data_IF_976873876460
#
_entry.id   IF_976873876460
#
_cell.length_a   1.000
_cell.length_b   1.000
_cell.length_c   1.000
_cell.angle_alpha   90.00
_cell.angle_beta   90.00
_cell.angle_gamma   90.00
#
_symmetry.space_group_name_H-M   'P 1'
#
loop_
_entity.id
_entity.type
_entity.pdbx_description
1 polymer ?
#
# COMPACT_ATOMS: atom_id res chain seq x y z
N UNK A 1 -16.05 12.31 -10.76
CA UNK A 1 -15.93 11.20 -10.95
C UNK A 1 -14.98 10.18 -11.22
N UNK A 2 -14.82 8.97 -10.66
CA UNK A 2 -13.97 8.12 -11.44
C UNK A 2 -12.80 8.28 -10.27
N UNK A 3 -13.02 7.57 -8.64
CA UNK A 3 -12.90 6.65 -7.79
C UNK A 3 -12.61 5.08 -7.99
N UNK A 4 -11.32 4.62 -7.80
CA UNK A 4 -11.38 3.22 -7.69
C UNK A 4 -12.88 2.86 -7.03
N UNK A 5 -13.16 1.45 -6.67
CA UNK A 5 -14.63 0.36 -6.53
C UNK A 5 -14.14 0.87 -4.49
N UNK A 6 -14.65 2.41 -4.29
CA UNK A 6 -13.51 2.26 -3.24
C UNK A 6 -13.98 4.00 -2.51
N UNK A 7 -14.65 4.80 -3.35
CA UNK A 7 -15.35 5.76 -2.88
C UNK A 7 -16.49 5.36 -1.88
N UNK A 8 -16.98 4.05 -1.80
CA UNK A 8 -17.53 3.75 -0.66
C UNK A 8 -17.35 2.86 0.25
N UNK A 9 -16.14 2.52 0.26
CA UNK A 9 -15.98 1.62 1.30
C UNK A 9 -15.83 2.14 2.70
N UNK A 10 -16.10 1.49 4.03
CA UNK A 10 -16.03 2.09 4.94
C UNK A 10 -14.51 2.84 5.16
N UNK A 11 -15.00 4.46 5.50
CA UNK A 11 -13.66 5.35 5.42
C UNK A 11 -12.88 5.53 6.66
N UNK A 12 -13.24 4.13 7.91
CA UNK A 12 -12.13 4.00 8.47
C UNK A 12 -12.02 2.83 9.77
N UNK A 13 -11.82 2.02 9.30
CA UNK A 13 -11.39 0.80 9.89
C UNK A 13 -10.66 0.95 11.38
N UNK A 14 -10.96 1.78 12.26
CA UNK A 14 -10.46 1.50 13.38
C UNK A 14 -9.98 0.05 14.13
N UNK A 15 -9.14 -0.44 13.88
CA UNK A 15 -9.18 -2.18 14.44
C UNK A 15 -9.41 -2.30 15.52
N UNK A 16 -9.17 -1.43 16.65
CA UNK A 16 -9.63 -1.98 17.75
C UNK A 16 -10.84 -1.64 18.09
N UNK A 17 -11.86 -1.48 17.32
CA UNK A 17 -13.17 -1.12 17.30
C UNK A 17 -13.96 -2.41 16.45
N UNK A 18 -13.11 -3.27 15.81
CA UNK A 18 -13.79 -4.53 15.07
C UNK A 18 -13.41 -5.79 15.96
N UNK A 19 -12.93 -5.49 17.30
CA UNK A 19 -13.27 -6.28 18.00
C UNK A 19 -14.37 -6.19 18.71
N UNK A 20 -15.23 -4.96 19.01
CA UNK A 20 -16.09 -4.24 19.66
C UNK A 20 -17.55 -4.78 18.93
N UNK A 21 -17.35 -5.23 17.63
CA UNK A 21 -18.57 -5.38 17.14
C UNK A 21 -19.76 -4.31 17.05
N UNK A 22 -19.20 -3.11 17.18
CA UNK A 22 -20.14 -1.94 17.32
C UNK A 22 -20.71 -1.34 16.04
N UNK A 23 -19.95 -2.04 14.69
CA UNK A 23 -20.11 -0.58 13.56
C UNK A 23 -20.43 -1.81 12.30
N UNK A 24 -21.16 -2.61 11.86
CA UNK A 24 -21.68 -2.70 11.11
C UNK A 24 -21.40 -4.24 10.03
N UNK A 25 -19.82 -4.41 10.37
CA UNK A 25 -19.49 -5.66 9.65
C UNK A 25 -18.33 -6.02 10.26
N UNK A 26 -17.98 -7.15 11.08
CA UNK A 26 -17.20 -8.09 12.01
C UNK A 26 -16.25 -8.09 10.62
N UNK A 27 -14.97 -8.39 11.62
CA UNK A 27 -13.72 -9.09 10.66
C UNK A 27 -14.00 -10.06 9.33
N UNK A 28 -14.61 -10.91 10.01
CA UNK A 28 -15.50 -12.10 9.22
C UNK A 28 -16.37 -11.70 8.32
N UNK A 29 -17.07 -10.65 8.01
CA UNK A 29 -18.36 -10.21 7.21
C UNK A 29 -17.00 -9.64 6.16
N UNK A 30 -16.20 -8.84 6.43
CA UNK A 30 -15.04 -7.79 5.10
C UNK A 30 -14.98 -9.01 4.74
N UNK A 31 -14.03 -10.04 5.05
CA UNK A 31 -13.56 -11.22 4.50
C UNK A 31 -15.01 -11.99 2.97
N UNK A 32 -15.87 -12.25 4.20
CA UNK A 32 -16.86 -12.91 2.80
C UNK A 32 -16.98 -11.78 1.67
N UNK A 33 -17.38 -10.53 2.35
CA UNK A 33 -17.64 -9.13 1.34
C UNK A 33 -16.58 -9.15 -0.06
N UNK A 34 -15.20 -10.05 0.50
CA UNK A 34 -13.72 -9.85 -0.65
C UNK A 34 -14.01 -10.80 -1.34
N UNK A 35 -14.56 -11.90 -0.79
CA UNK A 35 -14.87 -13.45 -1.09
C UNK A 35 -15.64 -13.44 -1.79
N UNK A 36 -16.60 -12.76 -1.82
CA UNK A 36 -17.70 -12.82 -2.90
C UNK A 36 -17.42 -11.60 -3.97
N UNK A 37 -16.26 -10.85 -4.05
CA UNK A 37 -15.97 -10.01 -5.48
C UNK A 37 -16.10 -10.96 -6.89
N UNK A 38 -16.25 -10.28 -8.44
CA UNK A 38 -15.87 -10.78 -9.51
C UNK A 38 -14.77 -11.59 -9.24
N UNK A 39 -14.05 -12.56 -9.82
CA UNK A 39 -13.24 -12.95 -10.22
C UNK A 39 -11.86 -12.01 -10.90
N UNK A 40 -10.76 -11.84 -10.61
CA UNK A 40 -10.08 -10.89 -10.77
C UNK A 40 -10.40 -9.70 -10.97
N UNK A 41 -11.53 -8.77 -9.87
CA UNK A 41 -11.82 -7.56 -9.52
C UNK A 41 -10.39 -6.89 -8.95
N UNK A 42 -10.69 -5.94 -9.20
CA UNK A 42 -9.09 -4.64 -8.44
C UNK A 42 -9.85 -4.23 -7.32
N UNK A 43 -9.81 -4.21 -6.01
CA UNK A 43 -9.73 -3.80 -4.50
C UNK A 43 -9.01 -3.35 -4.15
N UNK A 44 -9.14 -1.82 -3.55
CA UNK A 44 -8.14 -1.32 -2.52
C UNK A 44 -8.31 -1.22 -1.35
N UNK A 45 -7.68 -2.13 -0.61
CA UNK A 45 -7.88 -2.05 1.35
C UNK A 45 -7.67 -0.49 1.90
N UNK A 46 -8.54 -0.27 2.45
CA UNK A 46 -8.74 0.79 3.16
C UNK A 46 -8.23 2.49 2.62
N UNK A 47 -9.13 3.32 3.05
CA UNK A 47 -8.99 4.75 2.29
C UNK A 47 -8.01 5.69 3.70
N UNK A 48 -8.35 4.70 4.82
CA UNK A 48 -8.29 5.39 6.00
C UNK A 48 -7.32 4.47 6.93
N UNK A 49 -6.55 4.49 7.40
CA UNK A 49 -5.88 3.63 8.30
C UNK A 49 -5.17 2.77 7.13
N UNK A 50 -3.81 1.80 8.08
CA UNK A 50 -2.90 1.13 7.40
C UNK A 50 -3.31 -0.51 7.50
N UNK A 51 -2.65 -1.58 7.61
CA UNK A 51 -2.35 -2.52 7.76
C UNK A 51 -3.74 -3.61 9.40
N UNK A 52 -4.16 -4.43 8.83
CA UNK A 52 -4.51 -4.72 10.62
C UNK A 52 -3.89 -4.69 11.25
N UNK A 53 -3.82 -4.32 12.59
CA UNK A 53 -2.86 -4.33 13.83
C UNK A 53 -3.24 -2.64 14.30
N UNK A 54 -2.07 -2.63 15.31
CA UNK A 54 -2.00 -1.92 16.54
C UNK A 54 -0.93 -0.61 15.82
N UNK A 55 -0.95 0.28 15.95
CA UNK A 55 -0.14 1.91 15.51
C UNK A 55 1.25 0.37 14.51
N UNK A 56 2.35 0.54 14.62
CA UNK A 56 3.33 0.07 14.42
C UNK A 56 3.39 -1.68 14.06
N UNK A 57 2.41 -1.82 14.65
CA UNK A 57 2.42 -3.46 14.74
C UNK A 57 1.52 -3.91 13.93
N UNK A 58 1.67 -5.04 12.60
CA UNK A 58 0.92 -5.73 11.59
C UNK A 58 0.24 -7.15 12.41
N UNK A 59 -1.31 -7.08 12.52
CA UNK A 59 -1.47 -8.56 12.95
C UNK A 59 -1.36 -9.31 11.93
N UNK A 60 -0.65 -10.52 11.82
CA UNK A 60 -0.26 -11.20 10.84
C UNK A 60 -1.48 -12.17 10.39
N UNK A 61 -2.31 -12.71 11.79
CA UNK A 61 -3.22 -13.34 11.45
C UNK A 61 -4.45 -12.73 10.92
N UNK A 62 -4.84 -11.60 11.09
CA UNK A 62 -5.66 -10.77 10.50
C UNK A 62 -5.33 -10.54 8.69
N UNK A 63 -4.58 -10.28 8.87
CA UNK A 63 -3.67 -10.16 7.46
C UNK A 63 -3.79 -11.02 6.46
N UNK A 64 -3.02 -12.12 7.43
CA UNK A 64 -3.32 -13.30 6.63
C UNK A 64 -4.68 -14.26 6.29
N UNK A 65 -5.71 -13.78 6.70
CA UNK A 65 -7.44 -14.03 6.72
C UNK A 65 -7.56 -12.88 5.58
N UNK A 66 -7.46 -12.04 5.41
CA UNK A 66 -7.68 -11.20 4.37
C UNK A 66 -7.24 -11.72 3.23
N UNK A 67 -5.47 -11.87 3.18
CA UNK A 67 -5.25 -12.40 2.31
C UNK A 67 -5.84 -14.08 1.66
N UNK A 68 -6.59 -14.52 1.99
CA UNK A 68 -7.05 -15.70 1.79
C UNK A 68 -8.41 -15.24 1.09
N UNK A 69 -9.26 -14.44 1.77
CA UNK A 69 -9.98 -13.63 0.99
C UNK A 69 -10.18 -13.22 -0.05
N UNK A 70 -8.78 -12.55 -0.04
CA UNK A 70 -8.23 -11.72 -1.52
C UNK A 70 -8.25 -13.05 -2.74
N UNK A 71 -7.92 -14.29 -2.18
CA UNK A 71 -7.30 -15.55 -3.57
C UNK A 71 -8.27 -15.06 -4.59
N UNK A 72 -8.05 -14.92 -6.38
CA UNK A 72 -8.77 -15.24 -7.27
C UNK A 72 -9.41 -13.93 -7.24
N UNK A 73 -8.74 -12.40 -6.07
CA UNK A 73 -9.24 -11.02 -6.31
C UNK A 73 -7.77 -10.62 -6.45
N UNK A 74 -7.91 -9.56 -7.12
CA UNK A 74 -6.89 -8.37 -7.50
C UNK A 74 -6.62 -6.67 -5.86
N UNK A 75 -6.76 -7.44 -4.96
CA UNK A 75 -6.34 -6.66 -3.87
C UNK A 75 -4.86 -6.27 -3.73
N UNK A 76 -5.22 -5.06 -3.19
CA UNK A 76 -3.78 -3.57 -2.80
C UNK A 76 -3.75 -3.03 -1.66
N UNK A 77 -2.86 -2.58 -0.99
CA UNK A 77 -2.77 -1.60 -0.38
C UNK A 77 -1.51 -0.85 -0.45
N UNK A 78 -1.20 -0.22 0.84
CA UNK A 78 0.09 0.90 0.76
C UNK A 78 0.44 0.60 2.53
N UNK A 79 1.54 0.61 2.57
CA UNK A 79 1.82 0.69 4.29
C UNK A 79 3.13 1.17 4.61
N UNK A 80 2.90 1.62 5.50
CA UNK A 80 4.33 2.85 6.22
C UNK A 80 4.69 2.04 7.84
N UNK A 81 4.32 0.58 8.19
CA UNK A 81 4.63 0.06 9.02
C UNK A 81 5.79 0.03 8.96
N UNK A 82 7.10 -0.45 10.07
CA UNK A 82 8.37 -0.11 10.38
C UNK A 82 8.67 -1.62 9.70
N UNK A 83 9.65 -1.82 8.93
CA UNK A 83 10.40 -2.97 7.75
C UNK A 83 11.71 -2.69 7.71
N UNK A 84 12.47 -1.79 8.04
CA UNK A 84 13.58 -1.77 8.27
C UNK A 84 14.18 -1.70 10.04
N UNK A 85 15.23 -2.21 9.66
CA UNK A 85 16.01 -2.75 11.03
C UNK A 85 16.32 -1.61 12.08
N UNK A 86 16.65 -0.10 11.22
CA UNK A 86 16.86 1.33 11.91
C UNK A 86 15.38 1.71 12.58
N UNK A 87 13.95 0.83 12.14
CA UNK A 87 12.77 1.61 12.50
C UNK A 87 11.94 0.90 13.82
N UNK A 88 11.77 1.68 14.64
CA UNK A 88 11.04 1.63 15.96
C UNK A 88 9.99 0.88 15.58
N UNK A 89 9.64 -0.47 15.81
CA UNK A 89 8.68 -1.15 16.18
C UNK A 89 9.17 -2.56 16.04
N UNK A 90 8.14 -3.60 15.51
CA UNK A 90 8.06 -4.80 15.47
C UNK A 90 8.22 -5.08 14.20
N UNK A 91 9.61 -5.12 13.78
CA UNK A 91 10.20 -5.32 12.56
C UNK A 91 10.46 -6.32 11.61
N UNK A 92 10.60 -7.75 12.47
CA UNK A 92 10.74 -8.69 12.05
C UNK A 92 9.22 -9.60 11.95
N UNK A 93 8.17 -9.10 12.70
CA UNK A 93 6.78 -9.96 12.72
C UNK A 93 6.33 -9.43 11.40
N UNK A 94 6.78 -7.63 11.26
CA UNK A 94 6.29 -6.93 9.88
C UNK A 94 6.47 -7.55 8.75
N UNK A 95 7.61 -7.55 8.47
CA UNK A 95 8.46 -8.17 7.36
C UNK A 95 7.74 -9.87 7.10
N UNK A 96 7.53 -10.26 8.32
CA UNK A 96 7.14 -11.92 8.13
C UNK A 96 5.29 -11.68 7.72
N UNK A 97 4.64 -10.98 8.24
CA UNK A 97 3.28 -10.60 7.63
C UNK A 97 3.36 -10.31 6.50
N UNK A 98 3.59 -9.38 5.60
CA UNK A 98 3.76 -8.59 4.89
C UNK A 98 4.56 -9.45 3.46
N UNK A 99 5.48 -10.41 4.14
CA UNK A 99 6.04 -11.62 2.79
C UNK A 99 4.75 -12.19 2.65
N UNK A 100 3.84 -13.39 3.86
CA UNK A 100 3.18 -13.49 3.52
C UNK A 100 2.06 -13.19 2.52
N UNK A 101 1.92 -12.24 3.17
CA UNK A 101 0.27 -11.53 2.61
C UNK A 101 0.45 -11.38 0.89
N UNK A 102 1.60 -10.78 0.61
CA UNK A 102 2.42 -11.17 -0.96
C UNK A 102 2.44 -12.13 -1.80
N UNK A 103 2.64 -13.20 -0.85
CA UNK A 103 2.99 -14.43 -1.16
C UNK A 103 1.06 -15.26 -1.78
N UNK A 104 0.40 -15.14 -0.86
CA UNK A 104 -1.07 -14.85 -0.96
C UNK A 104 -1.70 -14.46 -1.97
N UNK A 105 -0.95 -13.15 -2.54
CA UNK A 105 -1.73 -12.69 -3.83
C UNK A 105 -2.44 -11.28 -3.41
N UNK A 106 -2.12 -10.75 -1.60
CA UNK A 106 -2.61 -9.49 -1.47
C UNK A 106 -2.16 -8.44 -1.63
N UNK A 107 -1.48 -7.85 -2.28
CA UNK A 107 -0.33 -7.07 -2.89
C UNK A 107 -0.35 -5.66 -1.44
N UNK A 108 -0.07 -5.81 -0.92
CA UNK A 108 0.54 -5.02 0.45
C UNK A 108 2.18 -4.25 -0.43
N UNK A 109 2.05 -3.12 -0.29
CA UNK A 109 2.97 -2.31 -1.26
C UNK A 109 4.13 -1.23 -0.20
N UNK A 110 5.02 -1.30 -0.16
CA UNK A 110 5.69 -0.76 0.92
C UNK A 110 5.88 0.75 0.54
N UNK A 111 5.80 1.55 1.34
CA UNK A 111 5.40 3.20 1.05
C UNK A 111 6.72 3.86 1.52
N UNK A 112 7.76 4.11 0.56
CA UNK A 112 8.90 4.65 0.67
C UNK A 112 8.63 6.63 0.67
N UNK A 113 8.95 7.40 1.33
CA UNK A 113 8.95 8.58 1.71
C UNK A 113 9.86 9.71 0.37
N UNK A 114 10.87 8.36 -0.39
CA UNK A 114 11.36 9.51 -1.41
C UNK A 114 12.79 8.02 -1.73
N UNK A 115 13.25 8.18 -3.37
CA UNK A 115 14.01 7.37 -4.01
C UNK A 115 15.15 6.80 -3.27
N UNK A 116 15.85 7.28 -2.28
CA UNK A 116 16.83 6.32 -1.30
C UNK A 116 16.01 5.63 -0.63
N UNK A 117 15.05 6.23 0.28
CA UNK A 117 14.44 4.89 1.02
C UNK A 117 13.83 4.12 0.21
N UNK A 118 13.32 4.31 -1.14
CA UNK A 118 12.76 3.00 -1.57
C UNK A 118 13.72 2.03 -2.66
N UNK A 119 14.98 2.62 -2.65
CA UNK A 119 15.95 1.81 -2.31
C UNK A 119 16.39 0.06 -1.35
N UNK A 120 16.12 1.14 -0.05
CA UNK A 120 16.12 0.71 1.04
C UNK A 120 15.58 -0.75 1.04
N UNK A 121 13.80 -0.59 0.94
CA UNK A 121 12.83 -1.53 0.86
C UNK A 121 12.68 -2.23 -0.14
N UNK A 122 13.02 -1.32 -1.12
CA UNK A 122 12.98 -2.39 -2.17
C UNK A 122 14.03 -3.82 -2.02
N UNK A 123 15.31 -3.40 -1.64
CA UNK A 123 16.37 -4.41 -0.85
C UNK A 123 15.67 -5.43 0.33
N UNK A 124 14.73 -5.09 0.71
CA UNK A 124 13.97 -6.32 1.79
C UNK A 124 13.48 -7.49 0.58
N UNK A 125 13.35 -7.26 -0.79
CA UNK A 125 12.53 -8.29 -1.36
C UNK A 125 10.91 -9.09 -0.50
N UNK A 126 10.71 -8.30 -0.04
CA UNK A 126 9.22 -8.92 0.92
C UNK A 126 7.57 -8.41 -0.02
N UNK A 127 8.07 -7.38 -0.79
CA UNK A 127 6.58 -6.86 -1.78
C UNK A 127 7.33 -5.97 -2.65
N UNK A 128 6.26 -5.36 -3.74
CA UNK A 128 6.71 -4.11 -4.42
C UNK A 128 6.77 -2.78 -3.54
N UNK A 129 7.15 -1.38 -4.66
CA UNK A 129 7.58 -0.97 -3.74
C UNK A 129 6.40 0.65 -4.41
N UNK A 130 6.36 1.63 -3.89
CA UNK A 130 5.84 2.77 -4.29
C UNK A 130 6.47 3.99 -3.46
N UNK A 131 6.74 5.31 -3.88
CA UNK A 131 7.66 6.42 -3.08
C UNK A 131 6.60 7.39 -3.50
N UNK A 132 6.80 7.96 -3.16
CA UNK A 132 6.66 10.01 -3.10
C UNK A 132 7.87 10.45 -4.21
N UNK A 133 7.44 11.13 -4.88
CA UNK A 133 8.42 11.60 -5.87
C UNK A 133 9.06 13.15 -5.08
N UNK A 134 10.05 13.37 -5.36
CA UNK A 134 10.60 14.80 -5.08
C UNK A 134 9.69 15.86 -5.72
N UNK A 135 10.04 17.03 -5.13
CA UNK A 135 8.78 18.54 -5.92
C UNK A 135 9.29 18.20 -6.93
N UNK A 136 9.21 19.19 -7.97
CA UNK A 136 9.58 19.18 -9.77
C UNK A 136 9.45 17.51 -10.44
N UNK A 137 9.21 16.57 -10.26
CA UNK A 137 9.87 15.80 -10.76
C UNK A 137 8.53 14.79 -11.18
N UNK A 138 8.22 14.58 -12.42
CA UNK A 138 6.84 14.36 -12.86
C UNK A 138 6.74 13.41 -14.01
N UNK A 139 7.98 13.27 -14.54
CA UNK A 139 8.21 12.32 -15.70
C UNK A 139 9.04 10.64 -14.63
N UNK A 140 8.77 9.63 -15.66
CA UNK A 140 10.31 8.69 -15.43
C UNK A 140 11.25 8.52 -15.14
N UNK A 141 11.52 8.18 -14.13
CA UNK A 141 13.03 8.53 -13.29
C UNK A 141 13.93 7.12 -12.85
N UNK A 142 14.99 7.48 -12.35
CA UNK A 142 15.33 6.26 -11.65
C UNK A 142 15.54 6.30 -9.94
N UNK A 143 15.56 5.28 -8.94
CA UNK A 143 16.24 5.41 -7.80
C UNK A 143 17.51 5.54 -8.21
N UNK A 144 18.48 6.16 -6.84
CA UNK A 144 20.27 6.23 -6.98
C UNK A 144 20.70 4.73 -7.06
N UNK A 145 20.24 3.83 -6.58
CA UNK A 145 20.50 2.33 -6.88
C UNK A 145 19.85 1.71 -8.44
N UNK A 146 19.76 2.97 -8.81
CA UNK A 146 19.27 2.21 -10.74
C UNK A 146 18.33 1.88 -10.76
N UNK A 147 17.31 1.57 -9.82
CA UNK A 147 15.50 0.80 -9.78
C UNK A 147 14.93 1.89 -10.49
N UNK A 148 14.10 1.58 -12.17
CA UNK A 148 13.01 1.96 -12.50
C UNK A 148 12.11 2.38 -11.82
N UNK A 149 11.68 3.84 -12.07
CA UNK A 149 10.35 4.62 -11.06
C UNK A 149 9.42 4.63 -11.89
N UNK A 150 7.94 3.79 -12.17
CA UNK A 150 6.98 4.79 -13.34
C UNK A 150 6.04 5.75 -12.50
N UNK A 151 6.11 6.99 -13.00
CA UNK A 151 5.04 7.63 -12.59
C UNK A 151 3.40 7.29 -12.40
N UNK A 152 3.07 7.16 -11.34
CA UNK A 152 1.47 6.56 -11.13
C UNK A 152 0.48 7.05 -12.80
N UNK A 153 0.45 5.91 -13.53
CA UNK A 153 -0.51 6.65 -14.70
C UNK A 153 -1.51 7.12 -14.21
N UNK A 154 -2.06 7.32 -13.21
CA UNK A 154 -3.57 7.97 -13.04
C UNK A 154 -3.70 9.47 -12.66
N UNK A 155 -2.12 9.84 -12.51
CA UNK A 155 -1.79 11.30 -12.29
C UNK A 155 -1.67 11.79 -13.55
N UNK A 156 -1.72 10.77 -14.59
CA UNK A 156 -0.60 12.35 -15.85
C UNK A 156 -1.53 11.54 -16.95
N UNK A 157 -2.17 10.59 -17.24
CA UNK A 157 -3.35 10.41 -18.23
C UNK A 157 -5.09 10.33 -17.18
N UNK A 158 -5.45 11.24 -18.55
CA UNK A 158 -7.52 11.81 -17.81
C UNK A 158 -7.56 10.04 -18.31
N UNK A 159 -8.86 9.71 -17.43
CA UNK A 159 -9.52 8.77 -17.77
C UNK A 159 -9.02 7.12 -17.10
N UNK A 160 -7.48 7.73 -16.64
CA UNK A 160 -6.93 6.08 -16.34
C UNK A 160 -7.23 6.01 -14.91
N UNK A 161 -7.67 5.31 -14.04
CA UNK A 161 -7.77 4.48 -12.57
C UNK A 161 -7.43 3.35 -12.31
N UNK A 162 -7.22 3.68 -10.96
CA UNK A 162 -6.95 1.93 -10.48
C UNK A 162 -7.10 0.72 -10.85
N UNK A 163 -8.09 0.77 -11.44
CA UNK A 163 -9.12 -0.16 -11.49
C UNK A 163 -8.35 -0.79 -13.08
N UNK A 164 -8.60 0.37 -13.97
CA UNK A 164 -7.77 -0.24 -15.68
C UNK A 164 -6.58 -0.09 -15.15
N UNK A 165 -5.87 0.66 -14.70
CA UNK A 165 -4.05 0.41 -14.54
C UNK A 165 -3.28 -0.89 -14.07
N UNK A 166 -4.22 -1.37 -12.80
CA UNK A 166 -3.93 -2.00 -12.22
C UNK A 166 -2.14 -2.71 -11.57
N UNK A 167 -1.53 -1.16 -12.52
CA UNK A 167 -0.20 -1.80 -11.50
C UNK A 167 0.45 -1.98 -10.26
N UNK A 168 -0.42 -1.38 -9.40
CA UNK A 168 -0.07 -1.43 -7.92
C UNK A 168 -1.15 -2.75 -7.31
N UNK A 169 -1.24 -3.26 -7.78
CA UNK A 169 -1.89 -4.63 -7.37
C UNK A 169 -1.16 -5.82 -8.22
N UNK A 170 -0.09 -5.23 -9.09
CA UNK A 170 1.03 -6.64 -10.12
C UNK A 170 1.72 -6.13 -8.77
N UNK A 171 1.96 -7.57 -7.74
CA UNK A 171 3.06 -7.61 -7.07
C UNK A 171 4.08 -8.35 -7.61
N UNK A 172 4.55 -8.91 -8.56
CA UNK A 172 5.73 -9.23 -9.41
C UNK A 172 6.32 -7.91 -10.76
N UNK A 173 5.76 -6.90 -9.97
CA UNK A 173 6.36 -5.85 -11.35
C UNK A 173 7.83 -5.69 -11.26
N UNK A 174 8.76 -5.39 -11.98
CA UNK A 174 9.86 -4.83 -11.59
C UNK A 174 10.21 -3.22 -11.69
N UNK A 175 9.14 -2.76 -11.53
CA UNK A 175 9.26 -1.59 -11.12
C UNK A 175 8.50 -0.49 -10.01
N UNK A 176 9.26 0.19 -9.43
CA UNK A 176 8.61 1.26 -8.46
C UNK A 176 7.61 2.00 -8.31
N UNK A 177 6.54 2.49 -8.04
CA UNK A 177 5.19 3.20 -8.92
C UNK A 177 5.94 4.82 -8.16
N UNK A 178 5.93 5.67 -8.30
CA UNK A 178 6.22 7.48 -8.18
C UNK A 178 4.94 7.90 -8.16
N UNK A 179 4.53 8.74 -6.93
CA UNK A 179 3.27 9.23 -7.18
C UNK A 179 3.55 10.70 -7.05
N UNK A 180 3.13 11.51 -7.34
CA UNK A 180 3.58 13.15 -7.58
C UNK A 180 3.11 13.96 -6.24
N UNK A 181 3.43 14.43 -5.42
CA UNK A 181 3.23 15.46 -4.09
C UNK A 181 1.92 16.43 -4.93
N UNK A 182 1.20 15.73 -3.84
CA UNK A 182 -0.24 17.05 -4.36
C UNK A 182 -0.46 17.47 -2.62
N UNK A 183 -1.54 18.76 -2.39
CA UNK A 183 -1.74 19.10 -1.06
C UNK A 183 -0.88 18.81 0.34
N UNK A 184 -1.04 18.55 1.18
CA UNK A 184 0.02 18.25 2.64
C UNK A 184 0.85 17.50 2.13
N UNK A 185 1.05 16.43 0.81
CA UNK A 185 2.13 15.44 0.65
C UNK A 185 3.31 16.53 0.29
N UNK A 186 2.78 18.04 -0.05
CA UNK A 186 4.05 18.78 -0.70
C UNK A 186 5.12 19.39 1.00
N UNK A 187 3.75 19.73 2.16
CA UNK A 187 4.80 19.85 3.26
C UNK A 187 5.65 18.74 3.76
N UNK A 188 5.27 17.45 3.92
CA UNK A 188 6.27 16.43 4.04
C UNK A 188 7.17 16.49 3.54
N UNK A 189 7.35 16.16 1.89
CA UNK A 189 7.92 16.41 1.16
C UNK A 189 9.22 17.00 1.29
N UNK A 190 8.92 18.62 1.39
CA UNK A 190 9.27 19.81 2.15
C UNK A 190 10.77 19.47 3.29
N UNK A 191 9.72 18.97 4.41
CA UNK A 191 9.95 18.86 5.33
C UNK A 191 11.19 17.58 5.25
N UNK A 192 11.06 16.61 4.34
CA UNK A 192 12.07 16.02 3.87
C UNK A 192 13.53 15.89 3.68
N UNK A 193 13.68 16.76 2.60
CA UNK A 193 14.54 17.30 1.69
C UNK A 193 15.32 18.88 2.34
N UNK A 194 14.83 19.29 3.38
CA UNK A 194 15.75 20.04 4.81
C UNK A 194 16.27 18.98 5.45
N UNK A 195 16.00 18.15 5.88
CA UNK A 195 16.10 16.83 7.30
C UNK A 195 17.85 16.31 6.19
N UNK A 196 17.93 16.20 5.37
CA UNK A 196 18.95 15.56 4.51
C UNK A 196 19.76 16.25 3.75
N UNK A 197 20.17 17.92 4.18
CA UNK A 197 21.08 18.78 3.98
C UNK A 197 22.09 19.20 4.98
#
# INVERSE_FOLDING_TARGET
>A
GKGCYGEGGPLSWHWSAVDRADRGTTFAGLCDAIAGLPTGQVWRHNQVGDLPGDNNKVNGVLLGKLARANRGRRGFTYTHKPVLDEQVGPVANNRKAIAAANREGFVVNLSANGLSHADKLAALNIGPVVTILPKGIEDNTTTPNGRRVVVCPAQKRDGVTCATCQLCSRGNRSVIVGFIPHGASKKHVAKMAEGNS
#
